data_IF_505437254174
#
_entry.id   IF_505437254174
#
_cell.length_a   1.000
_cell.length_b   1.000
_cell.length_c   1.000
_cell.angle_alpha   90.00
_cell.angle_beta   90.00
_cell.angle_gamma   90.00
#
_symmetry.space_group_name_H-M   'P 1'
#
loop_
_entity.id
_entity.type
_entity.pdbx_description
1 polymer ?
#
# COMPACT_ATOMS: atom_id res chain seq x y z
N UNK A 1 -1.20 12.50 7.07
CA UNK A 1 -2.51 12.80 7.74
C UNK A 1 -3.55 11.71 7.90
N UNK A 2 -3.62 10.73 8.99
CA UNK A 2 -4.05 9.29 9.09
C UNK A 2 -5.51 9.11 9.30
N UNK A 3 -6.28 8.75 8.42
CA UNK A 3 -7.79 8.67 7.84
C UNK A 3 -8.19 7.27 8.75
N UNK A 4 -8.39 6.94 10.24
CA UNK A 4 -8.49 5.75 10.53
C UNK A 4 -10.37 5.15 11.08
N UNK A 5 -11.28 6.70 11.06
CA UNK A 5 -12.53 6.16 11.47
C UNK A 5 -13.35 7.59 10.80
N UNK A 6 -14.70 7.29 11.42
CA UNK A 6 -15.70 8.82 10.82
C UNK A 6 -15.55 9.65 11.53
N UNK A 7 -14.92 9.68 12.68
CA UNK A 7 -14.37 11.30 13.40
C UNK A 7 -13.42 12.08 11.97
N UNK A 8 -12.06 11.05 12.50
CA UNK A 8 -10.87 11.74 11.88
C UNK A 8 -11.37 11.89 10.00
N UNK A 9 -12.52 11.41 9.33
CA UNK A 9 -12.75 11.80 8.21
C UNK A 9 -13.25 12.97 8.24
N UNK A 10 -14.61 13.18 8.89
CA UNK A 10 -15.40 14.52 9.06
C UNK A 10 -14.77 15.63 8.88
N UNK A 11 -13.36 15.52 10.00
CA UNK A 11 -12.81 16.46 10.33
C UNK A 11 -12.00 17.30 8.90
N UNK A 12 -11.30 16.07 8.30
CA UNK A 12 -10.95 16.64 7.45
C UNK A 12 -11.94 17.26 6.36
N UNK A 13 -13.09 16.59 5.77
CA UNK A 13 -13.80 17.02 4.85
C UNK A 13 -14.23 18.18 5.60
N UNK A 14 -14.73 18.70 6.74
CA UNK A 14 -15.26 19.62 7.13
C UNK A 14 -14.05 20.89 6.13
N UNK A 15 -12.87 20.75 6.93
CA UNK A 15 -11.73 21.56 6.25
C UNK A 15 -11.54 21.70 4.81
N UNK A 16 -12.73 21.39 4.06
CA UNK A 16 -12.55 21.37 2.70
C UNK A 16 -11.70 20.87 2.02
N UNK A 17 -10.87 19.13 2.08
CA UNK A 17 -10.46 18.24 1.50
C UNK A 17 -11.87 17.58 0.49
N UNK A 18 -11.82 17.37 -0.20
CA UNK A 18 -12.76 17.03 -1.35
C UNK A 18 -12.80 15.33 -1.50
N UNK A 19 -11.52 14.94 -1.40
CA UNK A 19 -11.11 12.94 -1.11
C UNK A 19 -10.36 12.97 -0.10
N UNK A 20 -10.43 11.79 0.53
CA UNK A 20 -9.29 11.06 1.45
C UNK A 20 -9.24 9.66 1.11
N UNK A 21 -7.92 9.14 1.32
CA UNK A 21 -7.14 7.74 1.27
C UNK A 21 -7.65 7.37 2.54
N UNK A 22 -8.58 6.23 3.40
CA UNK A 22 -7.99 5.35 4.36
C UNK A 22 -6.56 5.04 5.08
N UNK A 23 -6.28 5.01 5.96
CA UNK A 23 -5.10 4.33 6.30
C UNK A 23 -5.10 3.20 5.98
N UNK A 24 -3.80 2.42 5.90
CA UNK A 24 -3.29 1.15 5.74
C UNK A 24 -3.58 0.47 6.84
N UNK A 25 -4.40 0.81 8.12
CA UNK A 25 -4.03 -0.39 9.35
C UNK A 25 -6.24 -0.72 8.86
N UNK A 26 -6.62 0.03 8.00
CA UNK A 26 -8.15 -0.73 7.84
C UNK A 26 -8.16 -1.64 7.42
N UNK A 27 -9.25 -2.61 7.55
CA UNK A 27 -9.45 -3.74 6.56
C UNK A 27 -10.30 -3.65 5.97
N UNK A 28 -10.68 -4.78 5.23
CA UNK A 28 -11.76 -4.20 3.61
C UNK A 28 -12.83 -3.86 4.08
N UNK A 29 -13.52 -5.02 5.45
CA UNK A 29 -14.59 -4.71 5.75
C UNK A 29 -14.92 -3.04 6.73
N UNK A 30 -13.36 -2.62 7.04
CA UNK A 30 -13.87 -1.21 7.87
C UNK A 30 -13.83 -0.20 7.02
N UNK A 31 -13.09 -0.93 5.54
CA UNK A 31 -13.24 0.36 4.48
C UNK A 31 -14.86 0.62 4.27
N UNK A 32 -15.34 -0.46 3.73
CA UNK A 32 -16.78 -0.43 3.51
C UNK A 32 -17.74 0.07 4.80
N UNK A 33 -17.40 0.07 5.79
CA UNK A 33 -18.29 0.60 7.02
C UNK A 33 -18.30 1.91 7.27
N UNK A 34 -17.15 2.74 6.78
CA UNK A 34 -16.94 4.15 6.60
C UNK A 34 -18.02 4.92 5.55
N UNK A 35 -18.42 3.55 4.74
CA UNK A 35 -19.64 4.00 3.76
C UNK A 35 -20.78 4.61 4.33
N UNK A 36 -20.93 3.85 5.40
CA UNK A 36 -22.57 4.21 6.01
C UNK A 36 -22.82 5.15 6.95
N UNK A 37 -21.84 5.95 7.22
CA UNK A 37 -21.81 7.66 7.77
C UNK A 37 -20.47 8.54 6.27
N UNK A 38 -20.66 7.66 5.31
CA UNK A 38 -19.65 9.29 4.70
C UNK A 38 -20.00 8.79 3.29
N UNK A 39 -20.08 9.87 2.38
CA UNK A 39 -19.96 9.49 1.19
C UNK A 39 -19.27 8.94 -0.13
N UNK A 40 -19.65 7.79 -0.53
CA UNK A 40 -18.18 7.03 -1.07
C UNK A 40 -17.85 7.29 -1.99
N UNK A 41 -17.75 8.56 -2.58
CA UNK A 41 -17.40 9.46 -3.42
C UNK A 41 -16.31 10.55 -3.22
N UNK A 42 -16.38 10.74 -1.79
CA UNK A 42 -15.12 11.04 -0.91
C UNK A 42 -14.44 10.30 -0.77
N UNK A 43 -14.44 8.92 -0.40
CA UNK A 43 -13.40 8.06 -0.36
C UNK A 43 -12.63 7.25 -1.61
N UNK A 44 -11.27 7.43 -1.22
CA UNK A 44 -10.26 6.55 -2.51
C UNK A 44 -9.46 5.40 -1.75
N UNK A 45 -10.22 4.33 -2.66
CA UNK A 45 -9.47 3.06 -2.28
C UNK A 45 -7.73 3.00 -2.60
N UNK A 46 -6.91 2.43 -1.48
CA UNK A 46 -5.79 2.12 -2.01
C UNK A 46 -5.92 0.72 -2.42
N UNK A 47 -5.97 0.25 -3.72
CA UNK A 47 -6.14 -1.00 -4.32
C UNK A 47 -5.27 -1.94 -4.33
N UNK A 48 -4.02 -1.54 -4.42
CA UNK A 48 -2.63 -1.68 -4.65
C UNK A 48 -1.82 -1.30 -4.19
N UNK A 49 -0.83 -1.64 -3.14
CA UNK A 49 0.76 -0.79 -2.35
C UNK A 49 1.35 -1.66 -2.08
N UNK A 50 2.76 -1.58 -1.91
CA UNK A 50 3.94 -1.57 -1.23
C UNK A 50 3.54 -1.31 0.41
N UNK A 51 3.21 -1.83 1.27
CA UNK A 51 3.18 -1.11 2.75
C UNK A 51 4.83 -0.48 3.51
N UNK A 52 4.78 0.40 3.30
CA UNK A 52 6.24 0.87 4.97
C UNK A 52 6.33 -0.23 5.77
N UNK A 53 7.39 -0.34 5.71
CA UNK A 53 7.04 -1.94 7.31
C UNK A 53 7.90 -0.99 7.76
N UNK A 54 9.09 -0.31 7.96
CA UNK A 54 9.60 0.70 8.83
C UNK A 54 10.80 1.95 8.01
N UNK A 55 11.05 2.63 9.29
CA UNK A 55 11.79 4.13 8.25
C UNK A 55 13.02 4.03 9.45
N UNK A 56 14.16 3.91 8.42
CA UNK A 56 15.30 4.36 9.13
C UNK A 56 16.42 5.74 8.97
N UNK A 57 16.22 6.52 10.38
CA UNK A 57 16.89 7.89 10.24
C UNK A 57 18.31 7.94 9.90
N UNK A 58 19.17 6.87 9.62
CA UNK A 58 20.13 6.66 9.46
C UNK A 58 19.87 6.28 7.54
N UNK A 59 21.44 6.90 6.37
CA UNK A 59 20.92 6.64 5.13
C UNK A 59 21.60 4.82 5.09
N UNK A 60 20.89 4.16 4.60
CA UNK A 60 21.38 2.72 4.04
C UNK A 60 22.57 2.74 3.10
N UNK A 61 22.31 3.53 2.03
CA UNK A 61 22.85 3.73 0.77
C UNK A 61 24.36 4.46 1.54
N UNK A 62 24.03 5.42 2.27
CA UNK A 62 25.29 6.08 2.52
C UNK A 62 26.17 4.95 3.10
N UNK A 63 25.66 4.71 4.18
CA UNK A 63 25.97 3.44 5.10
C UNK A 63 27.38 2.31 4.48
N UNK A 64 26.58 1.56 3.67
CA UNK A 64 26.97 0.47 2.64
C UNK A 64 27.96 0.55 1.32
N UNK A 65 27.42 2.07 0.55
CA UNK A 65 28.06 2.19 -0.94
C UNK A 65 28.53 3.43 -0.73
N UNK A 66 29.51 3.83 0.28
CA UNK A 66 30.00 4.83 0.24
C UNK A 66 31.16 5.25 1.29
N UNK A 67 32.19 6.10 1.19
CA UNK A 67 33.08 6.32 2.51
C UNK A 67 32.66 7.47 3.22
N UNK A 68 31.26 7.98 3.03
CA UNK A 68 30.70 9.45 2.93
C UNK A 68 30.27 9.13 4.51
N UNK A 69 29.89 10.34 5.21
CA UNK A 69 29.33 10.26 6.46
C UNK A 69 28.03 11.04 6.59
N UNK A 70 27.77 11.61 5.29
CA UNK A 70 26.36 12.35 5.14
C UNK A 70 26.33 12.96 4.04
N UNK A 71 25.29 13.47 3.63
CA UNK A 71 24.66 14.24 2.37
C UNK A 71 25.43 15.12 1.33
N UNK A 72 26.49 15.93 2.56
CA UNK A 72 27.13 16.28 1.43
C UNK A 72 28.77 15.83 0.91
N UNK A 73 29.05 14.62 1.45
CA UNK A 73 30.17 13.61 1.13
C UNK A 73 29.99 12.55 0.57
N UNK A 74 28.61 11.77 0.81
CA UNK A 74 27.84 10.52 0.26
C UNK A 74 28.68 10.33 -0.96
N UNK A 75 28.39 11.08 -1.85
CA UNK A 75 28.46 11.44 -3.63
C UNK A 75 27.04 10.65 -4.00
N UNK A 76 26.15 10.34 -3.36
CA UNK A 76 24.59 10.09 -3.77
C UNK A 76 24.24 8.53 -4.12
N UNK A 77 24.81 7.62 -3.80
CA UNK A 77 24.80 6.45 -4.09
C UNK A 77 23.51 5.74 -4.59
N UNK A 78 22.50 6.40 -3.52
CA UNK A 78 20.97 6.29 -3.65
C UNK A 78 20.10 7.07 -4.92
N UNK A 79 20.84 7.60 -6.04
CA UNK A 79 20.82 8.05 -7.24
C UNK A 79 20.96 6.82 -8.51
N UNK A 80 21.88 6.13 -8.22
CA UNK A 80 22.38 5.52 -9.16
C UNK A 80 22.33 4.07 -8.71
N UNK A 81 21.52 3.39 -7.40
CA UNK A 81 21.58 1.68 -6.80
C UNK A 81 20.13 1.78 -6.57
N UNK A 82 20.21 0.31 -6.34
CA UNK A 82 18.82 0.11 -5.70
C UNK A 82 18.68 -0.96 -4.45
N UNK A 83 18.54 -0.89 -3.37
CA UNK A 83 19.20 -2.20 -2.57
C UNK A 83 17.90 -2.56 -1.99
N UNK A 84 17.85 -3.79 -1.31
CA UNK A 84 17.00 -4.79 -0.53
C UNK A 84 17.33 -5.27 1.24
N UNK A 85 16.12 -5.19 1.79
CA UNK A 85 16.74 -5.91 2.96
C UNK A 85 15.75 -7.54 2.59
N UNK A 86 16.84 -8.48 3.51
CA UNK A 86 16.27 -10.08 2.34
C UNK A 86 15.88 -10.29 3.98
N UNK A 87 14.93 -10.72 4.14
CA UNK A 87 14.56 -11.99 5.51
C UNK A 87 15.33 -12.88 5.28
N UNK A 88 14.49 -13.63 6.39
CA UNK A 88 15.26 -15.28 6.91
C UNK A 88 14.58 -16.22 5.91
N UNK A 89 12.82 -15.68 5.18
CA UNK A 89 12.47 -16.76 4.16
C UNK A 89 13.22 -15.76 2.46
N UNK A 90 13.86 -14.89 2.54
CA UNK A 90 14.64 -14.63 1.66
C UNK A 90 13.92 -13.71 0.68
N UNK A 91 13.07 -13.47 0.96
CA UNK A 91 12.12 -12.02 0.65
C UNK A 91 12.94 -11.24 0.71
N UNK A 92 12.75 -10.27 -0.41
CA UNK A 92 13.76 -9.17 -0.87
C UNK A 92 12.50 -7.72 -0.51
N UNK A 93 12.64 -6.55 0.69
CA UNK A 93 12.21 -6.06 1.32
C UNK A 93 12.70 -4.13 0.16
N UNK A 94 12.01 -3.86 -0.40
CA UNK A 94 13.04 -2.47 -1.09
C UNK A 94 13.01 -1.65 -0.20
N UNK A 95 14.30 -0.84 -0.60
CA UNK A 95 14.81 0.28 0.34
C UNK A 95 14.84 1.26 -0.49
N UNK A 96 13.91 2.39 0.03
CA UNK A 96 13.74 3.59 -0.75
C UNK A 96 14.36 4.90 -0.37
N UNK A 97 15.52 5.69 -0.58
CA UNK A 97 15.97 6.74 -0.16
C UNK A 97 14.66 7.33 0.41
N UNK A 98 14.57 8.49 1.23
CA UNK A 98 13.65 9.23 0.94
C UNK A 98 14.19 10.64 1.96
N UNK A 99 13.17 12.35 1.72
CA UNK A 99 13.77 13.43 1.97
C UNK A 99 14.65 13.64 3.56
N UNK A 100 15.87 14.00 3.58
CA UNK A 100 16.80 14.28 4.65
C UNK A 100 17.08 12.75 4.74
N UNK A 101 17.77 12.35 3.49
CA UNK A 101 18.78 10.96 3.69
C UNK A 101 17.98 10.19 4.75
N UNK A 102 16.80 9.98 5.08
CA UNK A 102 16.37 8.62 5.39
C UNK A 102 15.94 7.61 4.85
N UNK A 103 15.63 6.51 4.86
CA UNK A 103 15.11 5.34 4.11
C UNK A 103 13.62 5.09 4.85
N UNK A 104 12.95 4.20 3.88
CA UNK A 104 11.45 3.64 4.18
C UNK A 104 12.26 2.11 3.44
N UNK A 105 11.72 1.40 4.58
CA UNK A 105 11.68 0.06 3.56
C UNK A 105 10.23 -0.53 3.81
N UNK A 106 9.91 -1.40 2.61
CA UNK A 106 8.37 -2.00 2.16
C UNK A 106 8.49 -2.92 1.80
N UNK A 107 7.06 -3.86 1.88
CA UNK A 107 7.02 -5.11 1.92
C UNK A 107 7.46 -5.33 0.58
N UNK A 108 7.85 -6.81 0.68
CA UNK A 108 8.15 -7.08 -0.60
C UNK A 108 7.27 -7.88 -1.43
N UNK A 109 5.60 -7.99 -0.83
CA UNK A 109 4.58 -8.80 -1.78
C UNK A 109 4.16 -6.77 -1.76
N UNK A 110 3.08 -6.91 -2.71
CA UNK A 110 2.35 -6.20 -2.91
C UNK A 110 1.01 -6.22 -1.76
N UNK A 111 0.37 -5.07 -0.96
CA UNK A 111 -1.23 -5.14 -0.74
C UNK A 111 -1.71 -5.09 -1.64
N UNK A 112 -3.05 -6.25 -1.43
CA UNK A 112 -4.14 -5.82 -2.72
C UNK A 112 -5.49 -7.34 -2.38
N UNK A 113 -6.73 -6.56 -1.94
CA UNK A 113 -7.54 -7.46 -1.32
C UNK A 113 -8.54 -7.59 -2.63
N UNK A 114 -8.18 -8.35 -3.70
CA UNK A 114 -8.42 -9.07 -5.17
C UNK A 114 -10.68 -9.12 -4.81
N UNK A 115 -10.73 -10.13 -3.51
CA UNK A 115 -11.72 -10.39 -2.79
C UNK A 115 -12.82 -9.41 -2.66
N UNK A 116 -12.36 -8.23 -2.10
CA UNK A 116 -13.00 -7.21 -1.74
C UNK A 116 -13.16 -6.56 -2.97
N UNK A 117 -13.06 -6.28 -3.85
CA UNK A 117 -13.23 -5.29 -4.97
C UNK A 117 -14.70 -5.01 -5.32
N UNK A 118 -15.66 -6.21 -5.46
CA UNK A 118 -16.85 -6.73 -6.00
C UNK A 118 -17.82 -5.99 -4.57
N UNK A 119 -17.09 -6.21 -3.16
CA UNK A 119 -18.01 -5.21 -2.53
C UNK A 119 -17.65 -4.22 -1.92
N UNK A 120 -16.87 -3.55 -2.46
CA UNK A 120 -15.93 -2.51 -2.53
C UNK A 120 -17.07 -1.61 -3.44
N UNK A 121 -17.16 -2.04 -4.74
CA UNK A 121 -17.82 -1.62 -5.95
C UNK A 121 -19.11 -1.56 -5.39
N UNK A 122 -19.76 -2.32 -5.27
CA UNK A 122 -21.68 -2.82 -4.15
C UNK A 122 -21.60 -1.54 -3.08
N UNK A 123 -20.41 -1.42 -2.51
CA UNK A 123 -20.71 -0.63 -1.41
C UNK A 123 -20.69 1.18 -1.45
N UNK A 124 -20.71 1.05 -3.13
CA UNK A 124 -20.60 2.44 -3.81
C UNK A 124 -19.22 3.28 -4.24
N UNK A 125 -18.59 2.77 -3.64
CA UNK A 125 -16.64 3.35 -4.10
C UNK A 125 -16.41 2.62 -5.14
N UNK A 126 -15.45 4.36 -5.75
CA UNK A 126 -15.43 4.71 -6.99
C UNK A 126 -14.33 5.06 -7.40
N UNK A 127 -13.42 5.26 -6.57
CA UNK A 127 -11.90 5.72 -7.02
C UNK A 127 -11.08 4.92 -6.11
N UNK A 128 -10.60 4.73 -7.08
CA UNK A 128 -9.65 3.27 -6.58
C UNK A 128 -8.26 4.08 -6.68
N UNK A 129 -7.07 3.91 -5.80
CA UNK A 129 -5.25 4.77 -6.33
C UNK A 129 -4.95 3.08 -6.12
N UNK A 130 -3.52 2.98 -7.32
CA UNK A 130 -2.33 2.21 -7.41
C UNK A 130 -1.30 3.01 -6.91
N UNK A 131 -0.73 2.39 -5.96
CA UNK A 131 0.77 2.71 -5.32
C UNK A 131 1.82 1.86 -5.65
N UNK A 132 2.88 2.28 -6.50
CA UNK A 132 4.07 1.79 -7.01
C UNK A 132 5.40 2.49 -6.36
N UNK A 133 6.05 1.45 -5.90
CA UNK A 133 7.68 1.63 -5.39
C UNK A 133 8.60 1.64 -6.12
N UNK A 134 8.54 0.18 -7.19
CA UNK A 134 10.10 -0.50 -7.32
C UNK A 134 9.36 -0.88 -8.47
N UNK A 135 8.14 -1.18 -9.28
CA UNK A 135 7.82 -1.88 -10.40
C UNK A 135 8.49 -0.85 -11.79
N UNK A 136 8.73 -2.06 -12.12
CA UNK A 136 9.25 -1.40 -13.88
C UNK A 136 7.89 -0.84 -14.66
N UNK A 137 8.52 -0.11 -15.28
CA UNK A 137 7.44 0.51 -16.54
C UNK A 137 6.61 -0.38 -17.32
N UNK A 138 7.47 -1.45 -17.37
CA UNK A 138 6.17 -2.49 -18.12
C UNK A 138 5.39 -3.02 -16.94
N UNK A 139 5.70 -3.61 -15.48
CA UNK A 139 5.11 -3.96 -15.00
C UNK A 139 3.80 -3.20 -14.62
N UNK A 140 4.18 -2.02 -14.62
CA UNK A 140 3.05 -0.74 -14.18
C UNK A 140 2.02 -0.23 -15.26
N UNK A 141 2.25 -0.57 -16.20
CA UNK A 141 1.22 -0.76 -17.43
C UNK A 141 0.11 -1.90 -16.99
N UNK A 142 1.06 -3.37 -16.91
CA UNK A 142 0.19 -4.46 -17.01
C UNK A 142 -0.70 -4.05 -15.59
N UNK A 143 -0.06 -3.71 -14.39
CA UNK A 143 -1.18 -3.87 -13.18
C UNK A 143 -2.31 -2.28 -13.45
N UNK A 144 -2.00 -1.60 -13.85
CA UNK A 144 -2.80 -0.71 -14.55
C UNK A 144 -3.76 -0.88 -15.30
N UNK A 145 -3.22 -1.93 -16.61
CA UNK A 145 -4.22 -1.90 -17.47
C UNK A 145 -5.57 -3.52 -16.91
N UNK A 146 -4.72 -3.87 -16.00
CA UNK A 146 -5.55 -5.10 -15.18
C UNK A 146 -6.91 -4.69 -14.25
N UNK A 147 -6.36 -3.54 -13.34
CA UNK A 147 -6.78 -2.77 -12.95
C UNK A 147 -8.40 -2.59 -13.69
N UNK A 148 -7.95 -1.55 -14.75
CA UNK A 148 -8.52 -1.00 -15.64
C UNK A 148 -9.60 -1.89 -16.25
N UNK A 149 -9.36 -2.94 -16.99
CA UNK A 149 -10.36 -3.90 -17.33
C UNK A 149 -11.13 -4.58 -16.55
N UNK A 150 -10.87 -4.79 -15.01
CA UNK A 150 -11.64 -5.30 -14.09
C UNK A 150 -12.96 -4.19 -13.61
N UNK A 151 -12.61 -2.71 -13.65
CA UNK A 151 -13.29 -2.00 -13.08
C UNK A 151 -14.49 -1.43 -14.34
N UNK A 152 -14.11 -2.09 -15.97
CA UNK A 152 -14.49 -1.89 -16.71
C UNK A 152 -15.85 -3.27 -17.15
N UNK A 153 -15.50 -4.37 -16.05
CA UNK A 153 -16.09 -5.64 -16.07
C UNK A 153 -15.56 -6.71 -16.87
N UNK A 154 -14.74 -6.26 -18.00
CA UNK A 154 -14.06 -7.23 -18.62
C UNK A 154 -13.19 -8.02 -18.57
N UNK A 155 -12.65 -8.16 -17.30
CA UNK A 155 -12.26 -9.37 -16.75
C UNK A 155 -12.65 -9.65 -15.06
N UNK A 156 -12.55 -10.94 -14.67
CA UNK A 156 -12.94 -11.48 -13.30
C UNK A 156 -12.07 -10.70 -12.20
N UNK A 157 -12.30 -10.78 -10.96
CA UNK A 157 -11.01 -10.47 -10.05
C UNK A 157 -10.06 -11.88 -9.85
N UNK A 158 -10.54 -13.02 -10.16
CA UNK A 158 -9.57 -13.78 -10.13
C UNK A 158 -8.81 -14.10 -11.77
N UNK A 159 -8.85 -12.95 -13.13
CA UNK A 159 -8.13 -12.91 -13.79
C UNK A 159 -7.26 -11.75 -13.27
N UNK A 160 -7.39 -10.76 -12.59
CA UNK A 160 -7.18 -9.87 -12.40
C UNK A 160 -5.86 -10.57 -11.45
N UNK A 161 -6.05 -11.33 -10.33
CA UNK A 161 -5.56 -12.17 -9.46
C UNK A 161 -4.09 -12.28 -10.39
N UNK A 162 -4.34 -13.29 -11.27
CA UNK A 162 -3.40 -14.32 -11.98
C UNK A 162 -2.28 -12.65 -12.60
N UNK A 163 -2.86 -11.59 -13.27
CA UNK A 163 -2.08 -10.92 -13.76
C UNK A 163 -0.93 -10.37 -12.44
N UNK A 164 -1.50 -9.49 -10.99
CA UNK A 164 -0.94 -9.33 -10.30
C UNK A 164 0.65 -10.06 -10.03
N UNK A 165 -0.06 -11.46 -9.37
CA UNK A 165 0.99 -12.37 -9.41
C UNK A 165 1.98 -12.69 -10.39
N UNK A 166 1.76 -12.54 -11.52
CA UNK A 166 2.73 -12.30 -12.90
C UNK A 166 3.41 -11.06 -12.32
N UNK A 167 2.95 -9.87 -12.33
CA UNK A 167 4.25 -8.82 -12.29
C UNK A 167 3.99 -7.70 -11.14
N UNK A 168 3.38 -8.42 -10.23
CA UNK A 168 4.18 -7.57 -8.79
C UNK A 168 5.45 -8.04 -8.02
N UNK A 169 6.24 -8.76 -8.99
CA UNK A 169 7.53 -8.96 -8.52
C UNK A 169 7.74 -10.18 -7.65
N UNK A 170 7.66 -9.67 -6.31
CA UNK A 170 7.67 -10.78 -5.44
C UNK A 170 6.03 -11.45 -5.10
N UNK A 171 5.22 -11.26 -5.79
CA UNK A 171 3.90 -11.84 -5.73
C UNK A 171 3.14 -10.26 -5.20
N UNK A 172 2.06 -11.39 -4.57
CA UNK A 172 0.71 -10.13 -4.07
C UNK A 172 0.11 -10.75 -2.20
N UNK A 173 0.24 -9.85 -1.09
CA UNK A 173 -0.73 -10.24 -0.33
C UNK A 173 -1.64 -10.08 -0.29
N UNK A 174 -3.11 -9.87 0.93
CA UNK A 174 -4.14 -8.88 1.29
C UNK A 174 -3.50 -8.39 2.71
N UNK A 175 -2.49 -8.53 3.02
CA UNK A 175 -1.95 -7.76 4.56
C UNK A 175 -2.55 -7.53 5.29
N UNK A 176 -2.81 -5.84 6.04
CA UNK A 176 -3.92 -5.59 6.52
C UNK A 176 -5.10 -5.45 6.29
N UNK A 177 -5.84 -6.18 5.06
CA UNK A 177 -6.99 -5.64 4.12
C UNK A 177 -8.01 -6.76 4.82
N UNK A 178 -6.87 -7.92 5.47
CA UNK A 178 -7.71 -9.12 5.56
C UNK A 178 -7.50 -9.69 7.41
N UNK A 179 -8.58 -9.59 7.98
CA UNK A 179 -8.40 -10.30 9.49
C UNK A 179 -9.27 -11.83 9.30
N UNK A 180 -8.52 -12.72 10.02
CA UNK A 180 -8.16 -14.17 9.99
C UNK A 180 -9.68 -14.13 10.87
N UNK A 181 -10.45 -14.73 10.45
CA UNK A 181 -11.97 -15.68 11.85
C UNK A 181 -10.89 -16.02 13.16
N UNK A 182 -11.74 -15.31 14.14
CA UNK A 182 -11.32 -15.35 15.50
C UNK A 182 -10.42 -14.64 16.00
N UNK A 183 -9.65 -13.73 15.51
CA UNK A 183 -8.57 -12.61 16.08
C UNK A 183 -9.55 -11.55 16.92
N UNK A 184 -10.95 -11.61 16.60
CA UNK A 184 -11.79 -11.23 17.67
C UNK A 184 -11.91 -11.85 18.79
N UNK A 185 -11.65 -13.16 18.92
CA UNK A 185 -11.39 -13.80 20.39
C UNK A 185 -10.69 -13.35 21.07
N UNK A 186 -9.08 -13.12 20.22
CA UNK A 186 -7.93 -12.77 21.45
C UNK A 186 -7.96 -11.08 21.86
N UNK A 187 -8.58 -10.57 21.41
CA UNK A 187 -9.08 -9.22 22.00
C UNK A 187 -9.62 -9.54 23.10
N UNK A 188 -10.66 -10.64 23.28
CA UNK A 188 -11.61 -10.71 24.40
C UNK A 188 -10.95 -10.82 25.67
N UNK A 189 -9.65 -11.53 26.00
CA UNK A 189 -8.91 -11.98 27.00
C UNK A 189 -8.66 -10.84 27.94
N UNK A 190 -8.66 -9.82 27.64
CA UNK A 190 -8.58 -9.07 28.64
C UNK A 190 -9.42 -8.16 29.71
N UNK A 191 -10.31 -8.80 29.40
CA UNK A 191 -11.63 -8.10 31.38
C UNK A 191 -12.02 -8.90 31.89
#
# INVERSE_FOLDING_TARGET
MNVSNTVSAFEILDRGIARFAPTYDLNSQQIIDLTEHIDAKKIEVICYSHLPVFHTEHCVFCRFLSEGTDNTNCGHPCETHQIAVRDQQGREHPVMADVGCRNTVFGAEAQTDIGAMDAWMSAGLRHYRVEFVHEKAEQVAEIVTGFGELFAKKISPAQLGKTLQQHAGQGITQGSLFVPEGFKKLVQLGS
#
